data_IF_621644953993
#
_entry.id   IF_621644953993
#
_cell.length_a   1.000
_cell.length_b   1.000
_cell.length_c   1.000
_cell.angle_alpha   90.00
_cell.angle_beta   90.00
_cell.angle_gamma   90.00
#
_symmetry.space_group_name_H-M   'P 1'
#
loop_
_entity.id
_entity.type
_entity.pdbx_description
1 polymer ?
#
# COMPACT_ATOMS: atom_id res chain seq x y z
N UNK A 1 -10.13 19.46 -15.67
CA UNK A 1 -10.03 18.53 -14.50
C UNK A 1 -11.51 18.18 -13.69
N UNK A 2 -11.62 17.61 -12.88
CA UNK A 2 -12.23 17.06 -11.27
C UNK A 2 -11.13 17.51 -10.47
N UNK A 3 -11.43 18.63 -9.93
CA UNK A 3 -10.63 18.69 -8.73
C UNK A 3 -10.83 17.07 -7.87
N UNK A 4 -9.54 16.62 -7.52
CA UNK A 4 -9.37 15.24 -6.53
C UNK A 4 -9.87 15.97 -4.97
N UNK A 5 -10.68 14.64 -4.69
CA UNK A 5 -10.91 15.34 -3.50
C UNK A 5 -10.81 14.02 -2.76
N UNK A 6 -10.01 13.96 -1.60
CA UNK A 6 -9.66 12.73 -0.08
C UNK A 6 -10.42 12.93 0.28
N UNK A 7 -10.95 14.01 0.78
CA UNK A 7 -11.81 14.28 2.48
C UNK A 7 -12.90 13.10 2.80
N UNK A 8 -13.28 12.21 1.44
CA UNK A 8 -14.28 11.04 1.12
C UNK A 8 -13.80 9.70 1.92
N UNK A 9 -12.59 10.20 2.04
CA UNK A 9 -11.74 9.08 2.57
C UNK A 9 -11.39 9.10 3.77
N UNK A 10 -11.38 10.52 4.72
CA UNK A 10 -11.05 11.18 5.88
C UNK A 10 -9.37 11.72 5.59
N UNK A 11 -9.00 12.01 4.62
CA UNK A 11 -7.69 12.60 3.94
C UNK A 11 -7.98 13.90 4.18
N UNK A 12 -7.59 15.08 5.01
CA UNK A 12 -7.54 16.23 5.08
C UNK A 12 -6.16 16.93 4.98
N UNK A 13 -6.08 18.13 4.60
CA UNK A 13 -4.91 19.33 4.72
C UNK A 13 -4.19 18.86 3.73
N UNK A 14 -4.66 18.41 2.98
CA UNK A 14 -3.42 18.02 1.44
C UNK A 14 -3.26 19.06 0.79
N UNK A 15 -1.70 18.73 0.67
CA UNK A 15 -0.77 19.86 0.26
C UNK A 15 -0.84 20.18 -1.08
N UNK A 16 -0.85 18.84 -1.96
CA UNK A 16 -0.66 18.58 -3.21
C UNK A 16 -1.24 17.31 -3.79
N UNK A 17 -1.64 17.41 -4.69
CA UNK A 17 -1.85 15.89 -5.54
C UNK A 17 -1.38 15.62 -6.62
N UNK A 18 -0.35 14.70 -6.73
CA UNK A 18 0.09 13.94 -7.93
C UNK A 18 -0.28 13.04 -8.66
N UNK A 19 -1.47 13.71 -9.77
CA UNK A 19 -2.06 12.41 -10.04
C UNK A 19 -1.89 12.04 -11.37
N UNK A 20 -1.57 10.51 -11.75
CA UNK A 20 -1.40 9.80 -12.72
C UNK A 20 -0.14 10.43 -13.31
N UNK A 21 1.46 10.17 -12.43
CA UNK A 21 2.45 10.95 -12.77
C UNK A 21 3.08 10.00 -14.11
N UNK A 22 3.89 10.27 -14.86
CA UNK A 22 4.63 9.60 -15.95
C UNK A 22 5.76 9.28 -15.37
N UNK A 23 6.26 7.89 -16.11
CA UNK A 23 7.71 7.54 -15.81
C UNK A 23 8.74 8.13 -15.45
N UNK A 24 9.06 9.50 -16.37
CA UNK A 24 9.73 10.60 -16.10
C UNK A 24 9.19 11.37 -14.61
N UNK A 25 8.61 11.41 -14.48
CA UNK A 25 8.30 12.53 -13.09
C UNK A 25 8.45 11.27 -12.00
N UNK A 26 8.15 10.49 -12.03
CA UNK A 26 8.09 9.44 -10.71
C UNK A 26 9.72 8.90 -10.58
N UNK A 27 10.78 8.61 -12.06
CA UNK A 27 12.13 8.52 -12.02
C UNK A 27 12.87 10.14 -11.38
N UNK A 28 12.17 10.67 -11.11
CA UNK A 28 12.63 12.66 -10.64
C UNK A 28 12.30 12.49 -9.40
N UNK A 29 11.36 12.33 -8.94
CA UNK A 29 11.08 11.78 -7.70
C UNK A 29 11.72 11.08 -7.13
N UNK A 30 12.02 9.62 -7.21
CA UNK A 30 12.63 9.48 -6.46
C UNK A 30 13.92 9.34 -6.21
N UNK A 31 14.83 9.97 -7.22
CA UNK A 31 15.88 10.36 -7.09
C UNK A 31 16.69 11.86 -6.70
N UNK A 32 15.15 12.25 -5.88
CA UNK A 32 15.39 13.68 -4.90
C UNK A 32 16.34 13.51 -3.62
N UNK A 33 17.76 14.07 -3.60
CA UNK A 33 18.99 14.64 -2.75
C UNK A 33 18.46 14.14 -1.28
N UNK A 34 17.37 14.37 -0.96
CA UNK A 34 16.43 14.50 0.20
C UNK A 34 16.05 13.48 1.11
N UNK A 35 16.01 12.87 -0.13
CA UNK A 35 14.56 10.98 0.64
C UNK A 35 15.89 10.63 1.43
N UNK A 36 15.48 9.98 3.10
CA UNK A 36 15.72 9.28 3.75
C UNK A 36 14.84 8.05 3.57
N UNK A 37 15.55 7.17 4.63
CA UNK A 37 15.04 5.31 4.73
C UNK A 37 14.93 4.72 3.76
N UNK A 38 13.76 4.39 3.68
CA UNK A 38 12.84 3.54 3.02
C UNK A 38 12.95 4.06 1.24
N UNK A 39 11.99 5.34 1.57
CA UNK A 39 12.26 5.97 0.40
C UNK A 39 13.32 6.12 -0.86
N UNK A 40 14.52 6.18 -0.12
CA UNK A 40 15.35 6.46 -1.07
C UNK A 40 15.95 5.78 -1.96
N UNK A 41 15.77 5.78 -3.09
CA UNK A 41 15.98 5.55 -4.91
C UNK A 41 17.64 5.12 -4.83
N UNK A 42 18.14 3.95 -5.87
CA UNK A 42 19.29 4.05 -6.20
C UNK A 42 19.12 3.96 -7.49
N UNK A 43 20.10 4.43 -8.34
CA UNK A 43 19.83 4.55 -9.99
C UNK A 43 21.34 2.95 -10.18
N UNK A 44 20.40 2.11 -10.21
CA UNK A 44 21.67 0.75 -10.73
C UNK A 44 22.55 1.13 -11.70
N UNK A 45 23.28 0.46 -12.55
CA UNK A 45 23.93 0.32 -13.56
C UNK A 45 23.95 -0.09 -15.15
N UNK A 46 23.07 -0.61 -14.39
CA UNK A 46 21.13 -0.78 -16.05
C UNK A 46 20.10 0.31 -15.77
N UNK A 47 20.79 1.29 -15.49
CA UNK A 47 19.43 2.30 -15.36
C UNK A 47 18.36 2.44 -15.04
N UNK A 48 17.96 1.05 -14.11
CA UNK A 48 17.17 0.75 -13.17
C UNK A 48 16.85 1.53 -12.32
N UNK A 49 15.51 1.69 -11.17
CA UNK A 49 16.24 2.55 -9.93
C UNK A 49 15.60 0.86 -9.04
N UNK A 50 16.35 1.57 -7.84
CA UNK A 50 16.34 -0.07 -6.94
C UNK A 50 16.38 0.69 -5.47
N UNK A 51 15.25 0.01 -4.72
CA UNK A 51 14.85 0.13 -3.41
C UNK A 51 15.27 -0.76 -2.48
N UNK A 52 15.17 -0.52 -1.41
CA UNK A 52 15.30 -1.46 0.01
C UNK A 52 14.34 -1.49 0.81
N UNK A 53 13.42 -2.47 1.20
CA UNK A 53 12.40 -2.51 1.80
C UNK A 53 12.59 -2.92 3.18
N UNK A 54 13.69 -2.97 4.31
CA UNK A 54 13.89 -3.08 4.98
C UNK A 54 13.60 -4.79 5.30
N UNK A 55 13.02 -5.13 6.63
CA UNK A 55 12.50 -6.20 7.29
C UNK A 55 11.79 -6.83 6.46
N UNK A 56 10.69 -6.12 5.37
CA UNK A 56 9.62 -6.88 4.86
C UNK A 56 10.18 -6.98 3.21
N UNK A 57 10.87 -8.47 3.53
CA UNK A 57 11.33 -8.36 2.32
C UNK A 57 10.55 -9.85 1.66
N UNK A 58 9.24 -10.24 2.16
CA UNK A 58 8.35 -11.01 1.30
C UNK A 58 6.56 -10.39 2.22
N UNK A 59 5.64 -11.30 1.82
CA UNK A 59 4.26 -10.74 2.20
C UNK A 59 4.07 -11.51 3.51
N UNK A 60 3.34 -10.37 4.60
CA UNK A 60 3.35 -10.43 6.14
C UNK A 60 1.84 -11.62 6.29
N UNK A 61 1.61 -12.81 5.67
CA UNK A 61 0.66 -13.49 5.45
C UNK A 61 -0.61 -13.92 6.90
N UNK A 62 0.25 -13.48 7.87
CA UNK A 62 0.01 -13.33 9.61
C UNK A 62 -0.67 -12.25 9.94
N UNK A 63 -0.49 -11.16 9.21
CA UNK A 63 -0.83 -9.92 8.97
C UNK A 63 -1.91 -9.59 8.19
N UNK A 64 -2.52 -10.49 7.11
CA UNK A 64 -3.85 -10.46 6.72
C UNK A 64 -4.80 -9.76 7.45
N UNK A 65 -5.95 -9.52 7.30
CA UNK A 65 -7.21 -9.92 7.97
C UNK A 65 -8.49 -9.13 6.84
N UNK A 66 -9.30 -9.15 7.06
CA UNK A 66 -10.89 -9.30 6.35
C UNK A 66 -11.66 -8.82 7.46
N UNK A 67 -12.36 -7.67 7.08
CA UNK A 67 -13.50 -7.64 7.77
C UNK A 67 -14.70 -8.52 7.80
N UNK A 68 -15.40 -8.69 8.88
CA UNK A 68 -16.21 -9.83 9.01
C UNK A 68 -17.69 -9.11 8.72
N UNK A 69 -18.29 -8.97 8.02
CA UNK A 69 -19.40 -7.97 7.86
C UNK A 69 -20.77 -8.29 7.07
N UNK A 70 -21.99 -8.10 6.77
CA UNK A 70 -22.88 -8.42 6.29
C UNK A 70 -22.58 -9.17 4.62
N UNK A 71 -21.48 -8.41 4.49
CA UNK A 71 -21.13 -8.66 2.61
C UNK A 71 -20.41 -9.75 2.18
N UNK A 72 -19.39 -9.78 3.71
CA UNK A 72 -18.46 -10.71 3.37
C UNK A 72 -18.42 -11.92 4.13
N UNK A 73 -19.93 -11.83 5.19
CA UNK A 73 -19.39 -13.36 6.46
C UNK A 73 -19.84 -14.14 5.82
N UNK A 74 -20.89 -14.55 4.95
CA UNK A 74 -21.51 -15.97 4.16
C UNK A 74 -20.39 -15.89 2.72
N UNK A 75 -19.77 -15.35 2.41
CA UNK A 75 -19.41 -15.06 0.96
C UNK A 75 -17.36 -15.82 1.04
N UNK A 76 -17.12 -14.97 2.00
CA UNK A 76 -15.49 -15.68 1.87
C UNK A 76 -15.24 -16.90 2.91
N UNK A 77 -14.13 -17.41 2.09
CA UNK A 77 -13.67 -18.88 2.84
C UNK A 77 -12.74 -18.25 4.14
N UNK A 78 -13.53 -18.57 5.03
CA UNK A 78 -13.01 -18.09 6.17
C UNK A 78 -12.10 -18.97 6.66
N UNK A 79 -10.98 -18.66 7.47
CA UNK A 79 -9.90 -19.73 8.40
C UNK A 79 -10.00 -20.35 9.06
N UNK A 80 -10.07 -22.02 9.50
CA UNK A 80 -10.76 -22.99 10.58
C UNK A 80 -9.70 -23.46 10.53
N UNK A 81 -9.58 -24.55 11.72
CA UNK A 81 -8.92 -25.58 12.49
C UNK A 81 -8.44 -26.33 11.35
N UNK A 82 -10.02 -26.96 10.43
CA UNK A 82 -10.41 -27.87 9.45
C UNK A 82 -9.33 -27.50 8.11
N UNK A 83 -9.29 -25.91 7.53
CA UNK A 83 -9.26 -25.39 6.33
C UNK A 83 -8.47 -24.39 6.85
N UNK A 84 -6.89 -24.40 7.13
CA UNK A 84 -6.35 -23.35 7.44
C UNK A 84 -5.81 -22.36 6.29
N UNK A 85 -6.13 -21.11 6.65
CA UNK A 85 -5.96 -19.92 5.75
C UNK A 85 -5.84 -18.41 5.75
N UNK A 86 -4.96 -17.77 5.43
CA UNK A 86 -4.96 -16.47 5.87
C UNK A 86 -6.05 -15.24 5.70
N UNK A 87 -7.48 -15.83 5.58
CA UNK A 87 -8.75 -15.26 5.34
C UNK A 87 -8.81 -15.09 7.27
N UNK A 88 -8.14 -14.31 7.73
CA UNK A 88 -8.62 -13.73 9.41
C UNK A 88 -9.36 -13.05 9.65
N UNK A 89 -10.59 -13.45 10.29
CA UNK A 89 -11.71 -12.14 10.26
C UNK A 89 -11.21 -10.98 11.25
N UNK A 90 -12.15 -9.75 11.03
CA UNK A 90 -11.67 -8.18 11.95
C UNK A 90 -13.28 -7.95 11.91
N UNK A 91 -13.64 -6.61 12.94
CA UNK A 91 -14.22 -6.48 13.25
C UNK A 91 -14.88 -4.59 12.30
N UNK A 92 -15.91 -4.46 12.41
CA UNK A 92 -16.00 -2.77 11.91
C UNK A 92 -15.35 -1.48 12.72
N UNK A 93 -15.11 -2.33 13.85
CA UNK A 93 -14.69 -1.07 15.26
C UNK A 93 -13.12 -1.05 14.29
N UNK A 94 -13.08 0.58 14.73
CA UNK A 94 -11.74 0.97 14.59
C UNK A 94 -11.09 1.46 15.97
#
# INVERSE_FOLDING_TARGET
MKKLDLSRYGIHDVKEIVYNPSYEQLFEDEMKPGLEGFEKGQLTELGAVNVMTGIFTGRSPKDKFIVKDDITRDTIWWTSPESPNDNKPTTQEV
#
